data_IF_733703976441
#
_entry.id   IF_733703976441
#
_cell.length_a   1.000
_cell.length_b   1.000
_cell.length_c   1.000
_cell.angle_alpha   90.00
_cell.angle_beta   90.00
_cell.angle_gamma   90.00
#
_symmetry.space_group_name_H-M   'P 1'
#
loop_
_entity.id
_entity.type
_entity.pdbx_description
1 polymer ?
#
# COMPACT_ATOMS: atom_id res chain seq x y z
N UNK A 1 5.29 11.70 -23.34
CA UNK A 1 4.06 12.32 -23.69
C UNK A 1 3.64 13.03 -22.19
N UNK A 2 3.42 14.66 -22.10
CA UNK A 2 3.24 15.35 -21.15
C UNK A 2 2.19 15.17 -20.96
N UNK A 3 1.80 15.46 -19.24
CA UNK A 3 0.54 15.55 -18.59
C UNK A 3 -0.25 16.67 -19.66
N UNK A 4 0.46 17.74 -20.03
CA UNK A 4 0.03 18.89 -20.73
C UNK A 4 -0.88 18.38 -21.93
N UNK A 5 -0.39 17.59 -22.64
CA UNK A 5 -0.52 16.96 -24.16
C UNK A 5 -1.97 16.05 -23.69
N UNK A 6 -2.22 15.69 -22.41
CA UNK A 6 -3.49 14.46 -22.03
C UNK A 6 -4.14 14.93 -21.50
N UNK A 7 -4.34 15.89 -20.79
CA UNK A 7 -5.55 16.63 -20.76
C UNK A 7 -6.35 17.17 -21.51
N UNK A 8 -5.91 17.58 -22.69
CA UNK A 8 -7.06 18.13 -23.78
C UNK A 8 -7.74 16.76 -24.07
N UNK A 9 -7.15 16.13 -24.55
CA UNK A 9 -7.63 14.48 -24.98
C UNK A 9 -8.55 13.87 -23.88
N UNK A 10 -8.07 13.78 -22.35
CA UNK A 10 -9.65 13.54 -21.82
C UNK A 10 -10.42 14.48 -21.41
N UNK A 11 -10.34 15.53 -21.44
CA UNK A 11 -11.58 16.83 -21.97
C UNK A 11 -12.50 16.25 -22.82
N UNK A 12 -12.09 15.54 -24.00
CA UNK A 12 -13.02 15.58 -25.14
C UNK A 12 -13.79 14.24 -25.31
N UNK A 13 -13.56 13.64 -23.86
CA UNK A 13 -13.84 12.17 -23.54
C UNK A 13 -15.48 12.32 -23.59
N UNK A 14 -16.54 11.77 -23.81
CA UNK A 14 -18.05 11.20 -22.89
C UNK A 14 -17.59 10.76 -21.82
N UNK A 15 -18.31 11.32 -20.83
CA UNK A 15 -18.67 11.55 -19.35
C UNK A 15 -18.43 9.67 -18.99
N UNK A 16 -18.89 8.50 -19.15
CA UNK A 16 -18.70 6.97 -19.04
C UNK A 16 -17.50 6.93 -19.57
N UNK A 17 -16.81 7.34 -20.82
CA UNK A 17 -15.30 6.94 -20.84
C UNK A 17 -14.42 8.05 -20.18
N UNK A 18 -14.63 8.68 -19.55
CA UNK A 18 -13.70 9.63 -18.36
C UNK A 18 -13.98 8.41 -17.40
N UNK A 19 -14.88 8.40 -17.10
CA UNK A 19 -15.00 7.16 -15.55
C UNK A 19 -14.31 5.83 -15.62
N UNK A 20 -14.32 5.16 -17.69
CA UNK A 20 -13.59 4.34 -16.82
C UNK A 20 -11.94 4.02 -17.28
N UNK A 21 -11.73 5.54 -17.48
CA UNK A 21 -10.45 5.64 -17.30
C UNK A 21 -9.42 6.12 -16.22
N UNK A 22 -10.50 6.82 -15.47
CA UNK A 22 -10.56 7.19 -13.92
C UNK A 22 -10.41 5.54 -13.19
N UNK A 23 -11.06 4.64 -13.76
CA UNK A 23 -11.15 3.35 -13.13
C UNK A 23 -9.91 2.32 -13.39
N UNK A 24 -9.31 2.58 -14.52
CA UNK A 24 -7.85 2.07 -15.11
C UNK A 24 -6.77 2.56 -14.82
N UNK A 25 -6.60 4.39 -14.30
CA UNK A 25 -5.70 4.75 -13.37
C UNK A 25 -5.91 4.37 -11.78
N UNK A 26 -6.65 4.27 -11.69
CA UNK A 26 -6.83 3.92 -9.83
C UNK A 26 -6.59 2.27 -9.79
N UNK A 27 -6.91 1.57 -10.50
CA UNK A 27 -6.27 -0.11 -10.49
C UNK A 27 -4.75 0.07 -11.36
N UNK A 28 -4.58 0.86 -11.68
CA UNK A 28 -3.08 0.56 -11.65
C UNK A 28 -2.36 1.00 -10.56
N UNK A 29 -2.28 2.70 -10.07
CA UNK A 29 -1.58 2.63 -8.86
C UNK A 29 -2.20 2.06 -8.01
N UNK A 30 -3.56 1.25 -7.54
CA UNK A 30 -3.31 0.45 -6.61
C UNK A 30 -2.47 -1.44 -6.60
N UNK A 31 -1.71 -1.32 -7.93
CA UNK A 31 -1.03 -1.96 -8.14
C UNK A 31 0.66 -1.44 -7.59
N UNK A 32 0.74 -0.42 -7.68
CA UNK A 32 2.15 -0.08 -7.31
C UNK A 32 2.76 0.47 -5.55
N UNK A 33 1.12 0.33 -5.27
CA UNK A 33 1.24 0.28 -3.74
C UNK A 33 1.36 -1.08 -2.90
N UNK A 34 2.29 -1.43 -2.30
CA UNK A 34 2.74 -2.75 -1.44
C UNK A 34 2.01 -3.69 -1.56
N UNK A 35 2.08 -5.06 -1.61
CA UNK A 35 0.91 -5.94 -1.80
C UNK A 35 0.05 -6.35 -2.07
N UNK A 36 -1.23 -5.43 -2.47
CA UNK A 36 -2.73 -6.03 -2.60
C UNK A 36 -2.86 -7.19 -2.04
N UNK A 37 -3.30 -7.73 -0.73
CA UNK A 37 -3.86 -8.88 -0.46
C UNK A 37 -4.38 -9.42 -1.62
N UNK A 38 -4.11 -10.41 -2.03
CA UNK A 38 -4.81 -11.21 -3.02
C UNK A 38 -5.73 -12.11 -2.99
N UNK A 39 -6.88 -12.04 -3.66
CA UNK A 39 -7.87 -13.61 -3.05
C UNK A 39 -6.98 -14.97 -3.22
N UNK A 40 -6.68 -15.59 -1.92
CA UNK A 40 -6.71 -17.21 -1.91
C UNK A 40 -4.96 -16.91 -1.51
N UNK A 41 -4.31 -16.14 -1.52
CA UNK A 41 -3.18 -16.08 -0.84
C UNK A 41 -3.38 -16.56 0.77
N UNK A 42 -2.36 -16.70 1.24
CA UNK A 42 -2.22 -16.97 2.85
C UNK A 42 -0.54 -15.69 2.67
N UNK A 43 -1.19 -15.21 4.12
CA UNK A 43 0.17 -14.09 4.09
C UNK A 43 0.24 -14.44 5.85
N UNK A 44 1.84 -14.50 5.63
CA UNK A 44 1.89 -14.90 7.20
C UNK A 44 1.94 -13.56 7.75
N UNK A 45 1.07 -13.37 8.83
CA UNK A 45 0.83 -12.16 10.36
C UNK A 45 1.78 -12.23 11.13
N UNK A 46 2.42 -10.82 10.42
CA UNK A 46 3.78 -10.74 11.97
C UNK A 46 2.48 -10.11 12.50
N UNK A 47 2.24 -11.49 13.58
CA UNK A 47 1.46 -11.35 15.05
C UNK A 47 2.98 -10.68 16.12
N UNK A 48 2.64 -9.80 16.67
CA UNK A 48 3.38 -10.01 18.12
C UNK A 48 3.02 -10.91 19.33
N UNK A 49 2.06 -11.49 18.83
CA UNK A 49 1.36 -12.76 19.59
C UNK A 49 2.44 -13.70 20.03
N UNK A 50 2.83 -14.16 20.99
CA UNK A 50 3.57 -15.40 20.73
C UNK A 50 5.44 -14.82 19.94
N UNK A 51 5.68 -13.80 19.27
CA UNK A 51 6.67 -13.60 19.35
C UNK A 51 7.76 -13.95 20.29
N UNK A 52 8.75 -14.18 20.16
CA UNK A 52 10.33 -14.76 21.16
C UNK A 52 10.42 -13.27 20.77
N UNK A 53 11.14 -12.93 19.48
CA UNK A 53 11.86 -11.64 19.13
C UNK A 53 11.32 -10.45 19.35
N UNK A 54 9.74 -10.21 19.79
CA UNK A 54 9.29 -9.19 20.18
C UNK A 54 9.64 -9.68 21.73
N UNK A 55 9.11 -10.07 22.34
CA UNK A 55 9.34 -10.10 23.64
C UNK A 55 11.15 -9.87 23.80
N UNK A 56 12.05 -10.41 23.68
CA UNK A 56 13.39 -10.48 23.53
C UNK A 56 13.73 -8.81 23.31
N UNK A 57 12.81 -7.80 22.31
CA UNK A 57 13.20 -6.43 22.15
C UNK A 57 12.73 -5.72 23.06
N UNK A 58 12.09 -6.30 23.73
CA UNK A 58 11.40 -5.55 24.99
C UNK A 58 11.55 -5.73 26.12
N UNK A 59 12.62 -7.02 26.22
CA UNK A 59 13.10 -6.45 27.43
C UNK A 59 14.51 -6.14 27.27
N UNK A 60 15.15 -5.94 26.11
CA UNK A 60 16.72 -5.03 26.10
C UNK A 60 15.83 -3.24 26.41
N UNK A 61 14.61 -2.79 25.83
CA UNK A 61 14.32 -1.90 25.86
C UNK A 61 14.03 -1.31 27.52
N UNK A 62 13.81 -2.41 28.02
CA UNK A 62 13.41 -2.29 29.64
C UNK A 62 14.86 -1.96 30.19
N UNK A 63 15.79 -2.67 30.26
CA UNK A 63 17.04 -3.15 30.62
C UNK A 63 17.63 -1.40 30.30
N UNK A 64 17.49 -0.88 29.24
CA UNK A 64 18.00 0.36 28.93
C UNK A 64 17.53 1.36 29.46
N UNK A 65 16.08 1.27 29.97
CA UNK A 65 15.40 2.26 30.82
C UNK A 65 15.68 2.21 32.24
N UNK A 66 16.42 1.07 32.76
CA UNK A 66 17.00 1.11 34.01
C UNK A 66 18.69 1.53 34.47
N UNK A 67 19.25 1.56 32.98
CA UNK A 67 20.45 1.70 33.24
C UNK A 67 20.60 3.35 33.16
N UNK A 68 19.55 3.87 32.72
CA UNK A 68 19.91 5.10 32.66
C UNK A 68 19.49 6.44 33.75
#
# INVERSE_FOLDING_TARGET
MSTVDLFPALRSLPRADKLKVMQFLIAELAKEEEPTLQAGATYSLWSPLNSHEAAHKLSQLLESYQTA
#
